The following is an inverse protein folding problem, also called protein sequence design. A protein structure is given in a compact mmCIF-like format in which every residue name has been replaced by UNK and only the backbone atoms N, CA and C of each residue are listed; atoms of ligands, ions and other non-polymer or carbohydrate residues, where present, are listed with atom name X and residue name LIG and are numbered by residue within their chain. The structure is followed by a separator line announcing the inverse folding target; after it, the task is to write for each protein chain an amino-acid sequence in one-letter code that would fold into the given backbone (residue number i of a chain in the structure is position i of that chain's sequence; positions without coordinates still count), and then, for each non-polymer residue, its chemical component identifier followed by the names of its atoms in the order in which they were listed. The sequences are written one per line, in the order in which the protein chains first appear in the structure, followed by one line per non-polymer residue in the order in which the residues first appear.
data_IF_631619141468
#
_entry.id   IF_631619141468
#
_cell.length_a   1.000
_cell.length_b   1.000
_cell.length_c   1.000
_cell.angle_alpha   90.00
_cell.angle_beta   90.00
_cell.angle_gamma   90.00
#
_symmetry.space_group_name_H-M   'P 1'
#
loop_
_entity.id
_entity.type
_entity.pdbx_description
1 polymer ?
#
# COMPACT_ATOMS: atom_id res chain seq x y z
N UNK A 1 -4.17 8.49 -18.71
CA UNK A 1 -2.81 9.46 -17.34
C UNK A 1 -1.40 8.55 -17.76
N UNK A 2 0.18 9.77 -17.18
CA UNK A 2 1.33 9.12 -16.74
C UNK A 2 1.37 8.22 -15.69
N UNK A 3 2.12 7.33 -15.63
CA UNK A 3 2.69 6.54 -14.48
C UNK A 3 2.98 7.51 -13.18
N UNK A 4 4.17 8.19 -13.02
CA UNK A 4 4.06 9.23 -12.32
C UNK A 4 2.91 9.78 -11.73
N UNK A 5 1.92 10.49 -12.38
CA UNK A 5 0.78 11.38 -11.92
C UNK A 5 -0.40 10.09 -11.48
N UNK A 6 -0.50 8.56 -12.02
CA UNK A 6 -0.93 7.66 -11.43
C UNK A 6 -0.34 7.74 -9.97
N UNK A 7 0.67 7.01 -9.57
CA UNK A 7 1.24 6.54 -8.20
C UNK A 7 1.34 8.12 -7.32
N UNK A 8 1.52 8.84 -8.05
CA UNK A 8 1.38 10.44 -7.02
C UNK A 8 -0.39 10.82 -6.46
N UNK A 9 -1.00 10.44 -7.62
CA UNK A 9 -2.21 10.76 -6.53
C UNK A 9 -3.29 9.31 -6.11
N UNK A 10 -2.54 8.53 -6.51
CA UNK A 10 -3.06 7.10 -6.12
C UNK A 10 -2.54 6.98 -4.27
N UNK A 11 -0.93 7.52 -4.38
CA UNK A 11 -0.53 7.94 -2.83
C UNK A 11 -1.48 8.79 -1.91
N UNK A 12 -1.76 9.96 -2.85
CA UNK A 12 -2.22 11.13 -1.85
C UNK A 12 -3.69 11.21 -1.53
N UNK A 13 -4.33 10.71 -2.84
CA UNK A 13 -6.00 10.42 -2.58
C UNK A 13 -6.42 9.93 -1.65
N UNK A 14 -6.02 8.52 -1.69
CA UNK A 14 -6.17 6.66 -1.49
C UNK A 14 -5.36 6.12 -0.32
N UNK A 15 -4.43 6.15 -0.50
CA UNK A 15 -3.40 5.22 0.32
C UNK A 15 -3.21 5.59 1.19
N UNK A 16 -2.74 7.03 1.36
CA UNK A 16 -2.43 8.12 2.59
C UNK A 16 -3.85 8.56 3.29
N UNK A 17 -4.79 8.60 3.17
CA UNK A 17 -5.94 9.14 4.14
C UNK A 17 -6.30 7.47 4.80
N UNK A 18 -6.09 6.27 3.63
CA UNK A 18 -6.43 5.06 4.30
C UNK A 18 -5.48 4.78 5.34
N UNK A 19 -3.94 4.79 5.12
CA UNK A 19 -2.91 4.97 6.04
C UNK A 19 -3.35 5.50 7.96
N UNK A 20 -3.53 6.94 7.19
CA UNK A 20 -4.10 7.74 8.48
C UNK A 20 -5.18 7.50 9.27
N UNK A 21 -6.57 7.11 8.78
CA UNK A 21 -7.26 6.30 9.42
C UNK A 21 -7.06 5.10 10.32
N UNK A 22 -6.00 4.87 10.63
CA UNK A 22 -5.72 3.81 11.20
C UNK A 22 -4.58 4.59 11.99
N UNK A 23 -4.30 5.38 12.41
CA UNK A 23 -3.14 6.34 12.93
C UNK A 23 -3.86 6.91 13.70
N UNK A 24 -3.09 7.74 14.87
CA UNK A 24 -3.23 8.88 16.39
C UNK A 24 -3.20 9.67 15.36
N UNK A 25 -3.51 11.21 15.69
CA UNK A 25 -3.26 13.06 15.08
C UNK A 25 -1.66 12.56 15.15
N UNK A 26 -1.27 12.17 16.48
CA UNK A 26 -0.09 12.59 16.75
C UNK A 26 0.95 11.98 16.04
N UNK A 27 0.76 11.14 15.17
CA UNK A 27 1.59 9.78 14.49
C UNK A 27 1.90 10.03 13.44
N UNK A 28 0.85 10.61 12.92
CA UNK A 28 0.62 11.06 11.43
C UNK A 28 1.79 12.21 10.48
N UNK A 29 2.12 12.74 11.45
CA UNK A 29 2.91 13.58 10.85
C UNK A 29 4.90 12.66 10.84
N UNK A 30 4.46 11.66 11.89
CA UNK A 30 5.88 10.84 11.83
C UNK A 30 6.00 9.54 10.65
N UNK A 31 4.80 9.27 10.00
CA UNK A 31 4.44 8.39 9.36
C UNK A 31 4.99 8.66 7.63
N UNK A 32 5.61 8.08 7.26
CA UNK A 32 5.63 8.69 6.00
C UNK A 32 5.43 7.50 4.43
N UNK A 33 3.97 7.89 3.52
CA UNK A 33 4.21 6.97 2.68
C UNK A 33 4.66 6.70 1.42
N UNK A 34 4.95 5.84 0.99
CA UNK A 34 5.41 6.31 -0.40
C UNK A 34 4.59 5.22 -0.92
N UNK A 35 4.56 5.36 -2.41
CA UNK A 35 3.40 4.47 -3.70
C UNK A 35 4.93 4.43 -4.85
N UNK A 36 4.96 2.82 -5.16
CA UNK A 36 5.82 2.93 -6.41
C UNK A 36 5.47 1.82 -6.84
N UNK A 37 5.68 1.95 -8.49
CA UNK A 37 5.54 0.67 -9.66
C UNK A 37 7.13 0.64 -9.56
N UNK A 38 7.30 -0.81 -10.03
CA UNK A 38 8.15 -1.71 -9.86
C UNK A 38 7.84 -3.33 -10.77
N UNK A 39 9.01 -3.84 -12.03
CA UNK A 39 8.86 -4.98 -12.25
C UNK A 39 9.79 -6.11 -10.95
N UNK A 40 8.53 -7.23 -10.55
CA UNK A 40 9.63 -8.27 -9.50
C UNK A 40 10.52 -8.76 -10.37
N UNK A 41 11.63 -8.79 -9.79
CA UNK A 41 12.49 -9.60 -10.55
C UNK A 41 12.72 -10.93 -9.79
N UNK A 42 12.93 -12.07 -10.26
CA UNK A 42 13.94 -13.34 -9.76
C UNK A 42 14.89 -12.93 -9.18
N UNK A 43 15.57 -12.78 -8.15
CA UNK A 43 17.16 -12.36 -8.01
C UNK A 43 17.21 -14.15 -7.55
N UNK A 44 18.70 -14.02 -8.60
CA UNK A 44 18.99 -15.50 -8.12
C UNK A 44 20.07 -16.02 -7.06
N UNK A 45 20.39 -14.84 -6.50
CA UNK A 45 21.35 -14.40 -5.15
C UNK A 45 20.77 -14.62 -3.47
N UNK A 46 19.34 -14.98 -4.11
CA UNK A 46 18.69 -15.27 -3.08
C UNK A 46 18.44 -16.68 -1.64
N UNK A 47 18.33 -16.07 0.12
CA UNK A 47 19.24 -17.16 0.50
C UNK A 47 17.93 -18.52 0.32
N UNK A 48 18.52 -19.61 1.04
CA UNK A 48 17.80 -20.97 0.97
C UNK A 48 16.77 -20.73 2.23
N UNK A 49 15.87 -20.28 2.44
CA UNK A 49 14.93 -20.00 2.97
C UNK A 49 13.45 -19.10 3.63
N UNK A 50 14.21 -18.06 2.54
CA UNK A 50 13.14 -16.78 2.04
C UNK A 50 11.77 -17.44 1.37
N UNK A 51 11.04 -17.18 2.81
CA UNK A 51 9.50 -17.44 2.08
C UNK A 51 8.78 -16.79 0.80
N UNK A 52 8.50 -17.86 -0.09
CA UNK A 52 7.75 -17.05 -1.38
C UNK A 52 6.88 -16.33 -1.38
N UNK A 53 6.96 -14.73 -0.55
CA UNK A 53 5.66 -14.12 -1.28
C UNK A 53 6.16 -13.74 -3.10
N UNK A 54 5.24 -15.07 -3.67
CA UNK A 54 5.03 -14.96 -5.17
C UNK A 54 5.35 -13.96 -6.01
N UNK A 55 6.70 -13.77 -6.03
CA UNK A 55 7.43 -13.25 -7.34
C UNK A 55 7.18 -13.58 -8.89
N UNK A 56 6.25 -13.32 -9.23
CA UNK A 56 5.98 -14.03 -10.77
C UNK A 56 6.79 -13.02 -11.61
N UNK A 57 7.59 -13.66 -12.36
CA UNK A 57 8.97 -13.26 -13.20
C UNK A 57 7.74 -13.46 -14.27
N UNK A 58 6.55 -12.46 -14.48
CA UNK A 58 5.70 -12.47 -15.96
C UNK A 58 6.03 -10.96 -16.25
N UNK A 59 7.07 -10.34 -16.14
CA UNK A 59 7.24 -9.28 -16.63
C UNK A 59 6.41 -7.53 -16.89
N UNK A 60 5.21 -8.50 -15.80
CA UNK A 60 4.54 -7.24 -15.37
C UNK A 60 4.73 -6.24 -14.02
N UNK A 61 4.42 -4.93 -14.33
CA UNK A 61 4.70 -3.71 -13.42
C UNK A 61 3.54 -4.03 -12.28
N UNK A 62 4.01 -3.76 -10.90
CA UNK A 62 3.55 -4.21 -9.55
C UNK A 62 3.61 -2.45 -8.81
N UNK A 63 2.30 -2.43 -8.30
CA UNK A 63 2.11 -1.03 -7.50
C UNK A 63 2.59 -1.36 -6.08
N UNK A 64 3.32 -1.22 -5.42
CA UNK A 64 3.75 -1.31 -3.92
C UNK A 64 3.74 -0.04 -3.19
N UNK A 65 3.41 -0.05 -1.80
CA UNK A 65 3.00 0.80 -1.22
C UNK A 65 4.22 0.75 0.35
N UNK A 66 4.74 1.33 0.62
CA UNK A 66 5.55 1.73 1.55
C UNK A 66 5.22 2.54 2.54
N UNK A 67 5.24 2.01 3.45
CA UNK A 67 5.32 2.57 4.68
C UNK A 67 6.50 2.78 5.83
N UNK A 68 6.69 4.18 6.33
CA UNK A 68 7.83 4.19 7.68
C UNK A 68 7.40 4.97 8.64
N UNK A 69 8.04 4.75 9.63
CA UNK A 69 7.46 4.84 11.40
C UNK A 69 8.72 5.99 11.16
N UNK A 70 9.07 7.24 10.65
CA UNK A 70 10.19 8.14 11.03
C UNK A 70 11.67 7.96 12.07
N UNK A 71 10.78 7.90 13.59
CA UNK A 71 11.66 7.41 14.86
C UNK A 71 12.49 6.39 14.95
N UNK A 72 11.92 5.51 14.09
CA UNK A 72 12.34 4.30 14.68
C UNK A 72 12.94 3.67 13.43
N UNK A 73 12.51 3.94 12.53
CA UNK A 73 12.35 3.62 11.02
C UNK A 73 11.78 2.30 10.80
N UNK A 74 11.17 1.47 11.68
CA UNK A 74 10.05 0.59 11.09
C UNK A 74 9.06 0.87 9.94
N UNK A 75 9.00 -0.07 9.19
CA UNK A 75 8.53 -0.36 8.19
C UNK A 75 8.25 -1.75 7.54
N UNK A 76 7.03 -1.20 6.64
CA UNK A 76 6.22 -2.46 5.53
C UNK A 76 6.18 -2.09 4.41
N UNK A 77 6.30 -3.06 4.09
CA UNK A 77 6.63 -3.02 1.95
C UNK A 77 5.39 -3.97 1.88
N UNK A 78 3.92 -3.47 0.91
CA UNK A 78 2.81 -4.28 0.24
C UNK A 78 3.00 -4.13 -1.08
N UNK A 79 2.32 -5.16 -1.76
CA UNK A 79 1.81 -5.24 -3.08
C UNK A 79 0.24 -5.06 -3.16
N UNK A 80 0.11 -3.70 -4.05
CA UNK A 80 -1.25 -3.83 -4.43
C UNK A 80 -1.81 -5.27 -5.39
N UNK A 81 -0.99 -5.15 -5.88
CA UNK A 81 -1.56 -5.75 -7.37
C UNK A 81 -0.68 -5.03 -8.91
N UNK A 82 -0.76 -6.00 -9.98
CA UNK A 82 -0.75 -5.40 -11.04
C UNK A 82 -1.12 -3.90 -11.32
N UNK A 83 -0.13 -3.41 -12.03
CA UNK A 83 -0.56 -1.96 -12.46
C UNK A 83 -1.86 -1.76 -13.12
N UNK A 84 -1.75 -2.37 -14.50
CA UNK A 84 -2.81 -2.62 -14.73
C UNK A 84 -4.61 -2.78 -14.45
N UNK A 85 -4.06 -3.94 -13.25
CA UNK A 85 -5.22 -4.24 -12.82
C UNK A 85 -6.37 -3.50 -12.20
N UNK A 86 -5.55 -2.32 -11.88
CA UNK A 86 -5.39 -1.57 -10.41
C UNK A 86 -6.25 -0.45 -10.96
N UNK A 87 -6.34 -0.23 -12.56
CA UNK A 87 -7.14 0.72 -13.33
C UNK A 87 -8.77 0.22 -12.78
N UNK A 88 -9.13 -0.76 -12.75
CA UNK A 88 -10.56 -1.61 -12.43
C UNK A 88 -10.68 -1.19 -10.99
N UNK A 89 -11.95 -0.51 -10.54
CA UNK A 89 -12.01 0.33 -9.69
C UNK A 89 -12.70 -0.85 -8.13
N UNK A 90 -13.00 -2.04 -9.05
CA UNK A 90 -13.40 -3.41 -8.23
C UNK A 90 -11.98 -4.00 -7.49
N UNK A 91 -11.09 -4.24 -8.74
CA UNK A 91 -9.63 -4.51 -8.40
C UNK A 91 -9.03 -4.12 -7.22
N UNK A 92 -8.85 -2.35 -7.71
CA UNK A 92 -8.42 -1.36 -6.39
C UNK A 92 -8.82 -1.62 -5.14
N UNK A 93 -10.50 -1.91 -5.15
CA UNK A 93 -10.84 -1.73 -3.72
C UNK A 93 -10.63 -3.01 -2.92
N UNK A 94 -10.34 -4.20 -3.67
CA UNK A 94 -9.89 -5.35 -3.06
C UNK A 94 -8.71 -5.05 -2.55
N UNK A 95 -7.40 -4.73 -3.43
CA UNK A 95 -6.66 -4.40 -3.36
C UNK A 95 -6.30 -3.70 -1.91
N UNK A 96 -6.80 -2.48 -1.90
CA UNK A 96 -7.06 -1.76 -0.76
C UNK A 96 -7.38 -2.30 0.67
N UNK A 97 -8.56 -2.88 0.36
CA UNK A 97 -8.65 -3.66 1.50
C UNK A 97 -8.34 -4.89 2.35
N UNK A 98 -7.59 -5.36 1.34
CA UNK A 98 -6.53 -6.43 1.62
C UNK A 98 -4.88 -5.57 2.39
N UNK A 99 -4.51 -4.50 1.84
CA UNK A 99 -3.51 -3.58 2.27
C UNK A 99 -4.12 -3.16 3.64
N UNK A 100 -5.35 -2.75 3.89
CA UNK A 100 -5.79 -2.16 5.18
C UNK A 100 -5.65 -2.97 6.27
N UNK A 101 -6.31 -4.26 5.78
CA UNK A 101 -5.88 -4.78 7.11
C UNK A 101 -4.61 -5.67 7.35
N UNK A 102 -3.60 -5.74 6.38
CA UNK A 102 -2.30 -6.07 6.67
C UNK A 102 -1.46 -5.08 7.39
N UNK A 103 -1.79 -3.68 6.89
CA UNK A 103 -1.25 -2.13 8.00
C UNK A 103 -1.75 -2.31 9.05
N UNK A 104 -3.16 -2.60 9.50
CA UNK A 104 -3.49 -2.62 10.98
C UNK A 104 -2.22 -3.75 11.72
N UNK A 105 -2.30 -4.94 10.97
CA UNK A 105 -1.59 -6.14 11.38
C UNK A 105 -0.31 -5.50 12.22
N UNK A 106 0.36 -4.86 10.72
CA UNK A 106 1.77 -4.20 11.31
C UNK A 106 1.70 -3.09 12.30
N UNK A 107 0.89 -2.68 12.42
CA UNK A 107 0.97 -1.07 13.53
C UNK A 107 0.47 -1.88 14.38
N UNK A 108 -0.13 -2.84 14.40
CA UNK A 108 -0.58 -3.62 16.09
C UNK A 108 0.98 -4.05 16.75
N UNK A 109 2.04 -4.67 15.71
CA UNK A 109 3.33 -5.12 16.19
C UNK A 109 4.18 -3.84 16.11
N UNK A 110 3.98 -2.93 15.91
CA UNK A 110 4.63 -1.49 16.14
C UNK A 110 5.32 -0.85 17.30
N UNK A 111 6.39 -1.00 18.02
CA UNK A 111 6.94 -0.08 19.21
C UNK A 111 5.98 0.74 19.49
N UNK A 112 5.35 1.72 18.39
CA UNK A 112 4.93 3.56 18.71
C UNK A 112 3.24 3.08 18.70
N UNK A 113 2.45 2.05 18.54
CA UNK A 113 0.85 1.47 18.53
C UNK A 113 1.03 0.04 19.22
N UNK A 114 2.03 -0.05 19.76
CA UNK A 114 1.94 -1.73 20.73
C UNK A 114 0.48 -1.60 21.31
N UNK A 115 -0.14 -2.52 21.60
CA UNK A 115 -1.46 -2.38 22.53
C UNK A 115 -2.97 -1.90 22.05
N UNK A 116 -2.39 -1.14 21.49
CA UNK A 116 -3.51 -0.02 21.04
C UNK A 116 -4.31 -0.89 19.49
N UNK A 117 -5.88 -0.62 19.61
CA UNK A 117 -6.72 -0.67 18.77
C UNK A 117 -6.63 0.35 17.56
N UNK A 118 -6.17 -0.43 16.44
CA UNK A 118 -6.35 0.42 14.93
C UNK A 118 -7.18 -0.50 14.29
N UNK A 119 -7.90 0.26 13.32
CA UNK A 119 -9.25 0.38 12.45
C UNK A 119 -8.85 1.62 11.11
N UNK A 120 -8.37 0.20 9.94
CA UNK A 120 -8.03 1.35 8.63
C UNK A 120 -9.36 1.36 8.24
N UNK A 121 -9.67 2.22 7.82
CA UNK A 121 -10.87 2.44 6.90
C UNK A 121 -11.21 1.87 5.98
N UNK A 122 -12.33 1.11 6.15
CA UNK A 122 -12.48 0.24 4.39
C UNK A 122 -12.75 1.58 3.46
N UNK A 123 -12.13 1.28 2.33
CA UNK A 123 -12.34 1.93 0.87
C UNK A 123 -13.50 1.74 -0.15
N UNK A 124 -14.38 2.51 -0.21
CA UNK A 124 -15.69 1.87 -1.10
C UNK A 124 -15.52 2.38 -2.22
N UNK A 125 -16.26 2.41 -3.05
CA UNK A 125 -16.42 3.02 -4.58
C UNK A 125 -16.68 4.78 -5.09
N UNK A 126 -17.70 5.06 -3.87
CA UNK A 126 -18.02 6.17 -3.22
C UNK A 126 -16.60 7.09 -2.95
N UNK A 127 -15.61 6.60 -1.81
CA UNK A 127 -14.87 7.41 -1.64
C UNK A 127 -13.71 7.25 -2.58
N UNK A 128 -13.30 6.98 -3.91
CA UNK A 128 -12.52 6.63 -4.58
C UNK A 128 -12.65 8.41 -5.21
N UNK A 129 -11.04 8.74 -5.61
CA UNK A 129 -11.61 10.19 -6.55
C UNK A 129 -11.83 9.88 -7.91
N UNK A 130 -12.65 10.71 -8.69
CA UNK A 130 -13.62 10.43 -10.11
C UNK A 130 -12.49 9.92 -11.13
N UNK A 131 -11.41 10.52 -10.99
CA UNK A 131 -10.51 10.30 -12.22
C UNK A 131 -10.59 8.34 -12.12
N UNK A 132 -10.72 7.45 -11.07
CA UNK A 132 -10.36 6.39 -11.08
C UNK A 132 -11.61 5.59 -11.49
N UNK A 133 -12.99 6.30 -11.25
CA UNK A 133 -13.98 5.98 -11.70
C UNK A 133 -14.61 5.98 -13.09
N UNK A 134 -13.72 7.39 -13.51
CA UNK A 134 -14.33 7.18 -14.85
C UNK A 134 -13.12 6.90 -15.60
N UNK A 135 -11.81 6.25 -15.67
CA UNK A 135 -10.87 5.96 -16.45
C UNK A 135 -10.56 6.63 -17.64
N UNK A 136 -9.40 7.80 -16.68
CA UNK A 136 -8.81 8.93 -17.61
C UNK A 136 -7.15 8.32 -17.54
#
# INVERSE_FOLDING_TARGET
MSRTSFVSRLRDQVVRPLVHSALAEHEIPEVTVAVVVGTEFYSSLREPGETRWTYPDDGHEYVWVHVTYQPTSEGGAWRLGRSEDLHDSSELINALFQFGWAFEGWVSETTFAWGEERHARRVELGDLPEWMITGA
#
